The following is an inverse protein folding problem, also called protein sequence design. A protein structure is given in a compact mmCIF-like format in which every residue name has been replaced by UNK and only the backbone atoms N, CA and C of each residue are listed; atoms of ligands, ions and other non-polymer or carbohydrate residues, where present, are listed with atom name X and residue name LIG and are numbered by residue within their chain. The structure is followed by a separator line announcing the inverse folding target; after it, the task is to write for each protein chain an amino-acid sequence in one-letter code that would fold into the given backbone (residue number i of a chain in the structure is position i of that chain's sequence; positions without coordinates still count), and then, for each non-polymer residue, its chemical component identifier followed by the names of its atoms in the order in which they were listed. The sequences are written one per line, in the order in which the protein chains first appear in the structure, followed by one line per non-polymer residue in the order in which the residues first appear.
data_IF_647846225562
#
_entry.id   IF_647846225562
#
_cell.length_a   1.000
_cell.length_b   1.000
_cell.length_c   1.000
_cell.angle_alpha   90.00
_cell.angle_beta   90.00
_cell.angle_gamma   90.00
#
_symmetry.space_group_name_H-M   'P 1'
#
loop_
_entity.id
_entity.type
_entity.pdbx_description
1 polymer ?
#
# COMPACT_ATOMS: atom_id res chain seq x y z
N UNK A 1 20.54 -0.10 -10.54
CA UNK A 1 19.85 -0.61 -9.76
C UNK A 1 19.72 -0.08 -8.45
N UNK A 2 18.35 0.23 -7.78
CA UNK A 2 18.56 1.25 -6.36
C UNK A 2 18.99 -0.09 -5.35
N UNK A 3 20.08 1.16 -4.96
CA UNK A 3 20.75 0.59 -3.55
C UNK A 3 20.00 0.52 -2.36
N UNK A 4 18.69 -0.09 -2.65
CA UNK A 4 17.91 0.55 -0.84
C UNK A 4 17.81 -0.38 0.19
N UNK A 5 18.82 -0.42 1.17
CA UNK A 5 18.78 -0.84 2.53
C UNK A 5 17.70 -0.95 3.11
N UNK A 6 16.70 -1.77 3.24
CA UNK A 6 15.46 -1.73 4.45
C UNK A 6 15.92 -1.76 5.77
N UNK A 7 16.39 -0.63 6.32
CA UNK A 7 16.59 -0.55 7.64
C UNK A 7 15.45 -1.19 8.73
N UNK A 8 15.48 -2.24 9.04
CA UNK A 8 14.93 -2.81 10.40
C UNK A 8 14.98 -2.63 11.93
N UNK A 9 14.22 -1.50 12.21
CA UNK A 9 14.68 -1.16 13.42
C UNK A 9 13.10 -1.92 14.26
N UNK A 10 13.20 -2.57 15.22
CA UNK A 10 12.20 -3.17 15.81
C UNK A 10 11.55 -1.55 16.78
N UNK A 11 10.31 -1.72 16.53
CA UNK A 11 9.65 -0.26 17.24
C UNK A 11 9.96 0.80 16.26
N UNK A 12 10.21 0.88 15.37
CA UNK A 12 10.76 1.52 14.26
C UNK A 12 9.52 2.86 13.67
N UNK A 13 9.78 3.55 13.46
CA UNK A 13 8.97 4.73 12.55
C UNK A 13 9.44 4.66 11.46
N UNK A 14 8.20 4.54 10.19
CA UNK A 14 8.77 4.69 8.73
C UNK A 14 7.88 5.60 8.28
N UNK A 15 8.65 5.97 6.94
CA UNK A 15 7.90 7.29 5.87
C UNK A 15 7.64 5.61 4.82
N UNK A 16 6.35 6.20 4.42
CA UNK A 16 6.39 5.10 2.85
C UNK A 16 5.67 6.25 2.00
N UNK A 17 6.23 5.75 0.87
CA UNK A 17 5.39 6.41 -0.55
C UNK A 17 4.56 4.96 -1.14
N UNK A 18 3.44 4.94 -1.35
CA UNK A 18 2.78 4.31 -2.45
C UNK A 18 2.35 4.94 -3.56
N UNK A 19 2.49 4.20 -4.65
CA UNK A 19 2.02 4.57 -5.62
C UNK A 19 0.93 3.44 -6.46
N UNK A 20 0.33 4.13 -7.40
CA UNK A 20 -0.52 3.41 -8.31
C UNK A 20 0.23 3.05 -9.29
N UNK A 21 0.08 1.98 -10.29
CA UNK A 21 0.72 1.77 -11.52
C UNK A 21 0.32 2.79 -12.54
N UNK A 22 -0.79 3.75 -12.77
CA UNK A 22 -0.89 4.81 -13.55
C UNK A 22 -0.96 6.07 -12.99
N UNK A 23 0.17 6.46 -13.27
CA UNK A 23 0.38 7.49 -12.62
C UNK A 23 0.30 9.32 -13.12
N UNK A 24 -0.72 8.75 -14.03
CA UNK A 24 -1.47 10.50 -14.55
C UNK A 24 -2.95 9.72 -14.77
N UNK A 25 -3.72 10.82 -14.67
CA UNK A 25 -5.57 10.49 -14.84
C UNK A 25 -5.74 9.84 -14.17
N UNK A 26 -5.35 9.30 -13.41
CA UNK A 26 -5.68 8.35 -11.85
C UNK A 26 -6.20 8.54 -10.91
N UNK A 27 -7.51 8.90 -10.60
CA UNK A 27 -8.02 8.94 -9.31
C UNK A 27 -8.70 8.06 -8.19
N UNK A 28 -8.31 6.90 -8.73
CA UNK A 28 -8.62 5.49 -7.94
C UNK A 28 -8.80 5.74 -6.38
N UNK A 29 -7.29 6.12 -6.02
CA UNK A 29 -7.68 6.15 -4.57
C UNK A 29 -8.43 7.28 -3.98
N UNK A 30 -8.49 8.06 -4.44
CA UNK A 30 -9.76 9.49 -3.91
C UNK A 30 -11.15 8.96 -4.15
N UNK A 31 -11.27 8.36 -5.38
CA UNK A 31 -12.49 7.90 -5.75
C UNK A 31 -13.44 6.82 -5.12
N UNK A 32 -12.01 6.26 -4.27
CA UNK A 32 -12.61 4.69 -3.53
C UNK A 32 -11.56 5.01 -1.88
N UNK A 33 -11.77 6.04 -1.25
CA UNK A 33 -11.44 6.46 -0.24
C UNK A 33 -11.56 6.05 0.99
N UNK A 34 -13.24 5.63 1.06
CA UNK A 34 -13.90 5.04 2.01
C UNK A 34 -13.43 3.12 1.46
N UNK A 35 -12.86 2.75 0.72
CA UNK A 35 -12.62 1.37 0.26
C UNK A 35 -11.19 1.28 1.14
N UNK A 36 -10.17 1.96 0.95
CA UNK A 36 -8.70 2.90 1.66
C UNK A 36 -9.23 2.64 2.90
N UNK A 37 -9.74 3.30 3.40
CA UNK A 37 -10.04 3.53 4.66
C UNK A 37 -10.47 2.75 5.55
N UNK A 38 -11.38 1.79 5.07
CA UNK A 38 -12.20 0.14 5.49
C UNK A 38 -11.06 -0.94 5.81
N UNK A 39 -9.79 -1.08 4.56
CA UNK A 39 -9.54 -1.75 4.32
C UNK A 39 -7.83 -1.59 5.66
N UNK A 40 -7.56 -0.68 5.32
CA UNK A 40 -6.55 -0.35 6.36
C UNK A 40 -6.77 -0.38 8.10
N UNK A 41 -8.09 -0.23 8.21
CA UNK A 41 -8.67 -0.44 9.15
C UNK A 41 -8.73 -1.34 9.65
N UNK A 42 -9.19 -2.12 8.76
CA UNK A 42 -8.99 -4.02 9.08
C UNK A 42 -7.83 -4.49 9.53
N UNK A 43 -6.98 -4.19 8.55
CA UNK A 43 -5.28 -4.27 9.09
C UNK A 43 -4.91 -4.05 10.06
N UNK A 44 -5.42 -2.32 10.60
CA UNK A 44 -4.95 -2.07 11.85
C UNK A 44 -5.34 -3.47 13.15
N UNK A 45 -6.43 -3.46 13.06
CA UNK A 45 -7.12 -4.47 13.96
C UNK A 45 -6.54 -5.46 14.14
N UNK A 46 -5.89 -6.55 12.90
CA UNK A 46 -5.35 -7.99 13.05
C UNK A 46 -3.97 -7.26 12.95
N UNK A 47 -3.50 -6.44 12.88
CA UNK A 47 -1.90 -6.45 12.61
C UNK A 47 -1.76 -4.56 13.04
N UNK A 48 -1.12 -4.83 14.71
CA UNK A 48 -1.00 -3.34 15.14
C UNK A 48 -0.28 -2.25 14.74
N UNK A 49 -0.42 -1.05 14.29
CA UNK A 49 0.47 -0.30 14.36
C UNK A 49 -0.27 1.74 14.30
N UNK A 50 0.67 1.83 14.56
CA UNK A 50 0.25 3.36 15.01
C UNK A 50 0.18 4.58 13.82
N UNK A 51 -0.59 5.24 13.58
CA UNK A 51 -0.36 6.27 12.18
C UNK A 51 -0.13 7.58 12.79
N UNK A 52 1.20 8.26 12.63
CA UNK A 52 1.93 9.79 12.66
C UNK A 52 1.15 10.23 11.98
N UNK A 53 0.90 9.83 10.38
CA UNK A 53 0.10 10.89 9.43
C UNK A 53 -0.09 9.72 8.27
N UNK A 54 -1.06 10.46 7.23
CA UNK A 54 -1.48 10.02 6.49
C UNK A 54 -2.08 10.40 5.53
N UNK A 55 -1.42 10.67 4.06
CA UNK A 55 -1.51 11.83 3.34
C UNK A 55 -2.39 11.23 1.94
N UNK A 56 -3.27 11.22 0.93
CA UNK A 56 -3.87 10.45 0.21
C UNK A 56 -3.88 11.55 -1.30
N UNK A 57 -3.24 10.88 -1.80
CA UNK A 57 -3.07 11.66 -3.26
C UNK A 57 -4.15 10.90 -4.50
N UNK A 58 -4.26 11.39 -5.57
CA UNK A 58 -5.23 10.44 -6.64
C UNK A 58 -4.54 9.35 -6.76
N UNK A 59 -3.34 8.91 -7.48
CA UNK A 59 -2.91 7.99 -7.90
C UNK A 59 -1.42 7.58 -6.84
N UNK A 60 -1.34 7.89 -5.33
CA UNK A 60 -0.50 7.86 -4.85
C UNK A 60 -0.75 8.29 -3.33
N UNK A 61 -0.05 7.80 -2.21
CA UNK A 61 -0.08 7.76 -0.77
C UNK A 61 1.57 7.77 0.01
N UNK A 62 1.39 8.76 1.01
CA UNK A 62 2.19 8.87 1.61
C UNK A 62 2.41 8.56 3.29
N UNK A 63 2.37 8.01 3.70
CA UNK A 63 2.21 7.37 5.18
C UNK A 63 3.64 7.41 6.12
N UNK A 64 3.70 7.80 7.56
CA UNK A 64 4.64 7.71 9.11
C UNK A 64 3.43 6.50 9.42
N UNK A 65 4.28 5.54 9.79
CA UNK A 65 3.77 4.53 10.82
C UNK A 65 4.69 4.16 11.69
N UNK A 66 4.29 3.52 12.77
CA UNK A 66 5.08 3.14 14.12
C UNK A 66 4.59 2.04 14.04
N UNK A 67 5.64 0.58 14.29
CA UNK A 67 5.33 -0.84 14.21
C UNK A 67 5.49 -1.14 15.93
N UNK A 68 4.53 -2.22 16.37
CA UNK A 68 4.67 -2.63 17.60
C UNK A 68 6.18 -2.72 18.15
N UNK A 69 6.95 -2.08 19.35
CA UNK A 69 8.02 -3.05 20.23
C UNK A 69 8.20 -4.49 19.60
N UNK A 70 9.50 -4.96 18.98
CA UNK A 70 9.70 -6.52 18.56
C UNK A 70 9.26 -7.21 16.70
N UNK A 71 8.47 -6.07 16.98
CA UNK A 71 7.64 -6.12 14.99
C UNK A 71 8.78 -5.11 14.42
N UNK A 72 8.56 -5.83 13.05
CA UNK A 72 9.11 -5.02 11.68
C UNK A 72 8.91 -5.49 10.78
N UNK A 73 7.33 -6.23 10.26
CA UNK A 73 6.78 -6.81 9.12
C UNK A 73 6.09 -5.72 8.42
N UNK A 74 6.39 -4.31 8.66
CA UNK A 74 5.76 -3.53 7.35
C UNK A 74 5.26 -3.82 5.83
N UNK A 75 6.01 -4.76 5.90
CA UNK A 75 5.64 -5.98 4.23
C UNK A 75 5.06 -6.57 4.35
N UNK A 76 4.21 -7.44 5.32
CA UNK A 76 2.73 -7.81 5.41
C UNK A 76 1.71 -6.64 5.60
N UNK A 77 2.34 -5.76 6.31
CA UNK A 77 0.89 -4.36 6.45
C UNK A 77 0.78 -4.00 5.13
N UNK A 78 1.61 -4.38 3.95
CA UNK A 78 1.36 -3.46 2.64
C UNK A 78 0.93 -4.60 1.77
N UNK A 79 1.18 -5.90 1.60
CA UNK A 79 0.75 -6.50 1.38
C UNK A 79 -0.82 -6.62 1.52
N UNK A 80 -1.48 -6.93 2.78
CA UNK A 80 -2.49 -7.26 2.92
C UNK A 80 -3.52 -5.98 2.55
N UNK A 81 -2.68 -4.97 2.58
CA UNK A 81 -3.72 -3.27 2.44
C UNK A 81 -3.73 -3.48 0.90
N UNK A 82 -3.25 -3.54 -0.06
CA UNK A 82 -2.79 -3.69 -1.53
C UNK A 82 -3.75 -4.64 -1.71
N UNK A 83 -3.77 -6.08 -1.09
CA UNK A 83 -4.79 -6.95 -1.45
C UNK A 83 -6.09 -6.76 -1.40
N UNK A 84 -6.48 -6.26 -0.43
CA UNK A 84 -7.58 -5.33 0.58
C UNK A 84 -8.06 -5.08 -0.55
N UNK A 85 -7.04 -3.97 -0.29
CA UNK A 85 -8.09 -2.54 -1.56
C UNK A 85 -8.13 -2.82 -2.84
N UNK A 86 -6.90 -4.01 -3.93
CA UNK A 86 -7.40 -4.11 -5.00
C UNK A 86 -8.55 -4.71 -5.25
N UNK A 87 -9.09 -6.03 -3.56
CA UNK A 87 -10.23 -6.86 -4.11
C UNK A 87 -11.10 -6.41 -3.93
N UNK A 88 -11.25 -5.33 -3.15
CA UNK A 88 -12.65 -4.49 -3.09
C UNK A 88 -12.76 -4.04 -4.10
N UNK A 89 -12.47 -3.52 -5.54
CA UNK A 89 -13.10 -2.74 -6.46
C UNK A 89 -12.97 -3.36 -7.81
N UNK A 90 -14.27 -3.09 -8.37
CA UNK A 90 -14.62 -3.88 -9.43
C UNK A 90 -13.28 -3.88 -10.61
N UNK A 91 -13.07 -5.17 -11.69
CA UNK A 91 -12.36 -5.33 -12.41
C UNK A 91 -12.06 -4.41 -13.76
N UNK A 92 -12.18 -3.21 -13.38
CA UNK A 92 -11.65 -2.49 -14.89
C UNK A 92 -10.55 -1.87 -15.51
N UNK A 93 -9.43 -2.55 -14.86
CA UNK A 93 -8.15 -2.07 -15.33
C UNK A 93 -7.77 -3.34 -16.87
N UNK A 94 -7.12 -2.47 -17.90
CA UNK A 94 -6.72 -3.25 -18.74
C UNK A 94 -5.60 -3.73 -18.51
N UNK A 95 -5.20 -5.01 -18.09
CA UNK A 95 -4.03 -5.95 -17.86
C UNK A 95 -3.92 -6.24 -19.35
N UNK A 96 -2.45 -6.64 -18.90
CA UNK A 96 -1.41 -7.29 -20.09
C UNK A 96 -1.82 -8.83 -20.01
N UNK A 97 -1.50 -9.51 -21.11
CA UNK A 97 -1.68 -10.84 -21.10
C UNK A 97 -0.98 -11.93 -19.99
N UNK A 98 -0.10 -11.73 -19.83
CA UNK A 98 1.05 -12.23 -18.49
C UNK A 98 0.63 -11.67 -17.37
N UNK A 99 0.01 -10.47 -16.69
CA UNK A 99 -0.89 -9.94 -15.82
C UNK A 99 -2.21 -10.72 -15.66
N UNK A 100 -2.75 -11.34 -16.45
CA UNK A 100 -4.80 -11.47 -16.53
C UNK A 100 -3.97 -13.39 -16.33
N UNK A 101 -3.22 -13.83 -16.98
CA UNK A 101 -2.55 -14.92 -16.51
C UNK A 101 -2.20 -15.32 -15.61
N UNK A 102 -2.00 -14.30 -14.59
CA UNK A 102 -1.26 -14.71 -13.18
C UNK A 102 -2.23 -14.01 -12.01
N UNK A 103 -3.52 -13.62 -12.54
CA UNK A 103 -4.47 -13.15 -11.91
C UNK A 103 -4.09 -11.84 -10.96
N UNK A 104 -3.23 -11.06 -11.39
CA UNK A 104 -2.45 -9.67 -10.96
C UNK A 104 -3.21 -8.81 -11.42
N UNK A 105 -3.44 -7.82 -10.07
CA UNK A 105 -4.32 -6.28 -10.51
C UNK A 105 -3.73 -5.59 -10.94
N UNK A 106 -4.28 -5.01 -11.57
CA UNK A 106 -3.42 -4.12 -12.48
C UNK A 106 -3.34 -3.01 -11.85
N UNK A 107 -3.82 -2.61 -10.41
CA UNK A 107 -3.49 -1.17 -9.94
C UNK A 107 -2.87 -0.57 -9.30
N UNK A 108 -1.41 -1.17 -8.27
CA UNK A 108 -0.59 -0.79 -7.77
C UNK A 108 0.95 -0.88 -8.51
N UNK A 109 1.49 -0.34 -8.53
CA UNK A 109 3.35 -0.08 -8.68
C UNK A 109 3.57 -0.96 -7.95
N UNK A 110 4.93 -2.11 -9.00
CA UNK A 110 5.35 -2.91 -7.90
C UNK A 110 6.65 -2.78 -6.70
N UNK A 111 6.04 -2.89 -5.84
CA UNK A 111 7.15 -2.36 -4.73
C UNK A 111 6.41 -1.18 -4.02
N UNK A 112 7.36 -0.36 -2.90
CA UNK A 112 6.78 0.79 -2.54
C UNK A 112 8.03 1.14 -2.24
N UNK A 113 8.23 2.39 -2.07
CA UNK A 113 9.37 3.57 -1.14
C UNK A 113 8.97 3.64 0.36
N UNK A 114 10.33 2.73 1.44
CA UNK A 114 10.42 3.28 2.43
C UNK A 114 11.67 3.58 2.74
N UNK A 115 11.60 4.73 4.30
CA UNK A 115 12.95 5.16 4.64
C UNK A 115 12.56 5.14 6.32
#
# INVERSE_FOLDING_TARGET
MPDYRRLWHPGGTYFFTVNLLQRHGNHLLIRHIDVLRAVVGRVRKGHPFRIHGWVVLPDHLHCVIELPPGDADFARLWHLIKMGFSKALPKQERLSTVRARRGERGIWQRRYWST
#
